data_IF_329089064634
#
_entry.id   IF_329089064634
#
_cell.length_a   1.000
_cell.length_b   1.000
_cell.length_c   1.000
_cell.angle_alpha   90.00
_cell.angle_beta   90.00
_cell.angle_gamma   90.00
#
_symmetry.space_group_name_H-M   'P 1'
#
loop_
_entity.id
_entity.type
_entity.pdbx_description
1 polymer ?
#
# COMPACT_ATOMS: atom_id res chain seq x y z
N UNK A 1 4.42 -0.63 -18.53
CA UNK A 1 3.39 0.68 -17.75
C UNK A 1 3.18 0.48 -16.72
N UNK A 2 3.73 -0.54 -15.66
CA UNK A 2 3.19 -0.72 -14.46
C UNK A 2 3.62 -0.01 -12.99
N UNK A 3 4.91 0.51 -13.24
CA UNK A 3 5.40 1.62 -12.63
C UNK A 3 4.47 2.30 -12.02
N UNK A 4 3.94 3.32 -13.13
CA UNK A 4 3.16 4.97 -12.72
C UNK A 4 1.70 4.08 -12.11
N UNK A 5 1.24 3.21 -12.58
CA UNK A 5 0.45 3.09 -11.70
C UNK A 5 0.17 2.63 -10.31
N UNK A 6 1.27 1.89 -9.86
CA UNK A 6 1.93 1.76 -8.23
C UNK A 6 2.59 3.01 -7.58
N UNK A 7 3.01 3.86 -8.37
CA UNK A 7 3.79 5.06 -7.45
C UNK A 7 2.00 5.94 -7.59
N UNK A 8 1.48 5.84 -8.29
CA UNK A 8 0.23 6.58 -8.31
C UNK A 8 -0.83 5.75 -6.79
N UNK A 9 -0.80 4.72 -7.07
CA UNK A 9 -1.74 4.38 -5.91
C UNK A 9 -0.74 4.45 -4.62
N UNK A 10 0.14 4.71 -3.88
CA UNK A 10 1.09 4.75 -3.02
C UNK A 10 1.14 6.69 -2.52
N UNK A 11 1.07 7.34 -3.48
CA UNK A 11 1.45 8.68 -3.25
C UNK A 11 -0.42 8.79 -2.99
N UNK A 12 -1.66 8.58 -3.61
CA UNK A 12 -2.71 8.85 -2.93
C UNK A 12 -2.92 8.32 -1.79
N UNK A 13 -2.35 7.31 -0.78
CA UNK A 13 -2.48 6.37 0.11
C UNK A 13 -1.74 7.50 1.42
N UNK A 14 -0.36 8.07 1.03
CA UNK A 14 0.41 8.95 1.27
C UNK A 14 -0.18 10.21 1.85
N UNK A 15 -0.96 10.64 1.09
CA UNK A 15 -1.41 12.21 0.68
C UNK A 15 -3.01 11.79 2.15
N UNK A 16 -3.84 10.86 1.87
CA UNK A 16 -4.74 10.46 2.73
C UNK A 16 -4.08 9.91 3.81
N UNK A 17 -3.43 9.22 3.89
CA UNK A 17 -2.59 9.31 5.63
C UNK A 17 -2.13 10.05 5.89
N UNK A 18 -1.23 11.37 5.30
CA UNK A 18 -0.77 12.07 6.39
C UNK A 18 -2.06 13.08 6.18
N UNK A 19 -3.12 13.63 5.97
CA UNK A 19 -4.22 14.44 5.98
C UNK A 19 -4.58 13.78 7.31
N UNK A 20 -5.03 12.36 7.21
CA UNK A 20 -5.61 11.84 8.44
C UNK A 20 -4.98 11.55 9.47
N UNK A 21 -3.25 11.44 9.51
CA UNK A 21 -2.51 11.71 11.20
C UNK A 21 -1.61 13.15 10.78
N UNK A 22 -1.69 14.55 10.38
CA UNK A 22 -0.93 15.18 10.80
C UNK A 22 0.56 15.21 11.83
N UNK A 23 1.46 14.48 11.23
CA UNK A 23 2.70 15.11 12.73
C UNK A 23 3.25 16.39 12.31
N UNK A 24 3.64 17.00 13.38
CA UNK A 24 4.13 18.37 13.41
C UNK A 24 5.45 18.42 12.54
N UNK A 25 5.76 19.35 11.55
CA UNK A 25 6.66 19.47 11.09
C UNK A 25 8.18 19.17 11.70
N UNK A 26 8.50 19.86 12.77
CA UNK A 26 8.99 19.71 13.90
C UNK A 26 9.59 18.18 13.86
N UNK A 27 8.69 17.28 14.01
CA UNK A 27 8.76 16.06 14.45
C UNK A 27 8.84 15.40 13.49
N UNK A 28 8.83 15.44 12.47
CA UNK A 28 8.65 14.45 11.12
C UNK A 28 10.22 15.33 10.40
N UNK A 29 10.75 16.44 10.47
CA UNK A 29 12.10 16.57 10.44
C UNK A 29 13.41 15.68 11.31
N UNK A 30 12.77 15.30 12.33
CA UNK A 30 13.54 15.01 13.58
C UNK A 30 13.55 13.43 13.34
N UNK A 31 12.52 12.72 13.61
CA UNK A 31 12.00 11.51 13.02
C UNK A 31 13.07 11.40 11.84
N UNK A 32 12.88 11.89 10.53
CA UNK A 32 13.38 11.91 9.30
C UNK A 32 15.23 11.79 9.73
N UNK A 33 15.22 12.50 10.33
CA UNK A 33 16.93 12.29 10.52
C UNK A 33 17.43 11.10 11.52
N UNK A 34 16.99 10.77 12.55
CA UNK A 34 16.77 9.75 13.10
C UNK A 34 16.31 8.09 12.47
N UNK A 35 15.42 8.03 11.69
CA UNK A 35 15.07 6.84 10.78
C UNK A 35 15.69 6.87 9.95
N UNK A 36 16.56 7.88 9.11
CA UNK A 36 17.64 7.93 8.38
C UNK A 36 18.55 7.12 8.44
N UNK A 37 19.10 7.23 9.67
CA UNK A 37 20.26 6.51 10.09
C UNK A 37 19.71 5.00 10.92
N UNK A 38 18.50 5.16 11.66
CA UNK A 38 18.42 3.48 11.90
C UNK A 38 17.73 2.52 10.94
N UNK A 39 17.39 3.25 10.11
CA UNK A 39 16.20 2.36 8.96
C UNK A 39 17.60 1.36 8.70
N UNK A 40 18.90 2.27 8.09
CA UNK A 40 19.92 1.47 7.31
C UNK A 40 20.62 -0.06 8.36
N UNK A 41 20.43 0.68 9.52
CA UNK A 41 21.17 -0.07 10.37
C UNK A 41 20.45 -1.69 10.30
N UNK A 42 18.79 -1.26 10.92
CA UNK A 42 17.90 -2.10 11.08
C UNK A 42 17.33 -2.55 9.66
N UNK A 43 17.50 -2.04 8.46
CA UNK A 43 16.93 -2.96 6.96
C UNK A 43 18.05 -4.21 6.54
N UNK A 44 19.07 -4.15 7.00
CA UNK A 44 20.10 -4.88 6.51
C UNK A 44 19.78 -6.13 7.67
N UNK A 45 19.57 -6.03 8.65
CA UNK A 45 18.99 -7.57 9.95
C UNK A 45 17.78 -7.96 9.28
N UNK A 46 17.42 -6.99 9.21
CA UNK A 46 15.32 -7.60 9.35
C UNK A 46 15.25 -7.82 7.54
N UNK A 47 16.09 -7.62 6.56
CA UNK A 47 15.45 -8.15 5.03
C UNK A 47 15.61 -9.11 4.96
N UNK A 48 16.74 -10.40 5.81
CA UNK A 48 16.89 -11.48 5.90
C UNK A 48 15.85 -12.33 5.98
N UNK A 49 15.64 -11.84 7.09
CA UNK A 49 14.38 -12.39 8.41
C UNK A 49 13.34 -12.27 7.72
N UNK A 50 12.82 -11.11 6.69
CA UNK A 50 11.58 -10.87 5.98
C UNK A 50 10.96 -11.65 4.90
N UNK A 51 12.56 -11.78 4.24
CA UNK A 51 12.51 -12.74 2.97
C UNK A 51 12.14 -14.30 2.83
N UNK A 52 12.51 -14.41 3.95
CA UNK A 52 12.51 -16.14 4.35
C UNK A 52 10.78 -16.49 4.93
N UNK A 53 10.41 -15.11 5.74
CA UNK A 53 8.84 -15.40 6.15
C UNK A 53 7.86 -14.55 5.45
N UNK A 54 8.60 -13.63 4.41
CA UNK A 54 7.94 -12.99 3.40
C UNK A 54 6.81 -14.27 2.17
N UNK A 55 8.16 -14.88 1.96
CA UNK A 55 7.43 -16.29 0.62
C UNK A 55 6.23 -16.80 0.53
N UNK A 56 6.10 -17.09 1.80
CA UNK A 56 4.69 -18.23 2.48
C UNK A 56 3.50 -17.14 2.88
N UNK A 57 4.11 -15.86 3.19
CA UNK A 57 2.64 -15.13 3.49
C UNK A 57 2.41 -14.00 2.22
N UNK A 58 3.01 -13.97 1.10
CA UNK A 58 3.16 -13.83 -0.06
C UNK A 58 2.21 -14.30 -0.83
N UNK A 59 1.87 -15.60 -0.75
CA UNK A 59 1.17 -16.82 -1.57
C UNK A 59 0.02 -16.28 -0.95
N UNK A 60 -0.28 -16.42 0.31
CA UNK A 60 -1.64 -16.34 0.88
C UNK A 60 -2.17 -15.00 1.08
N UNK A 61 -1.53 -13.55 0.53
CA UNK A 61 -1.70 -12.44 0.39
C UNK A 61 -2.02 -12.33 -1.04
N UNK A 62 -1.39 -12.97 -2.00
CA UNK A 62 -1.67 -12.80 -3.49
C UNK A 62 -3.41 -13.52 -3.48
N UNK A 63 -3.77 -14.76 -3.13
CA UNK A 63 -4.92 -15.44 -2.97
C UNK A 63 -6.38 -14.66 -2.67
N UNK A 64 -5.85 -14.15 -1.57
CA UNK A 64 -6.97 -13.04 -1.10
C UNK A 64 -7.15 -11.45 -1.53
N UNK A 65 -5.86 -11.16 -2.03
CA UNK A 65 -5.92 -10.00 -2.53
C UNK A 65 -6.65 -10.17 -4.45
N UNK A 66 -6.13 -11.34 -4.94
CA UNK A 66 -7.41 -11.71 -6.00
C UNK A 66 -8.75 -11.86 -5.68
N UNK A 67 -9.18 -12.37 -4.74
CA UNK A 67 -10.40 -12.45 -4.34
C UNK A 67 -11.07 -11.19 -4.20
N UNK A 68 -10.46 -10.06 -3.41
CA UNK A 68 -10.89 -8.88 -2.87
C UNK A 68 -11.13 -8.38 -4.21
N UNK A 69 -9.94 -8.03 -5.57
CA UNK A 69 -9.88 -7.55 -6.76
C UNK A 69 -10.99 -8.07 -7.58
N UNK A 70 -11.36 -9.40 -7.61
CA UNK A 70 -12.43 -10.39 -8.19
C UNK A 70 -13.75 -9.96 -7.63
N UNK A 71 -14.21 -9.65 -6.04
CA UNK A 71 -14.99 -8.87 -5.76
C UNK A 71 -15.39 -7.42 -5.92
N UNK A 72 -14.33 -6.39 -5.70
CA UNK A 72 -14.04 -5.33 -6.29
C UNK A 72 -14.73 -5.18 -7.56
N UNK A 73 -14.42 -5.90 -8.58
CA UNK A 73 -14.68 -5.75 -9.93
C UNK A 73 -15.60 -6.39 -10.12
N UNK A 74 -16.32 -7.04 -9.99
CA UNK A 74 -18.11 -7.68 -9.71
C UNK A 74 -18.87 -6.49 -9.53
N UNK A 75 -18.12 -5.84 -8.09
CA UNK A 75 -19.21 -5.02 -7.47
C UNK A 75 -19.26 -3.64 -8.51
N UNK A 76 -18.05 -3.22 -8.93
CA UNK A 76 -18.30 -2.04 -9.95
C UNK A 76 -19.09 -2.12 -11.14
N UNK A 77 -18.97 -3.47 -11.45
CA UNK A 77 -20.02 -3.99 -12.60
C UNK A 77 -21.02 -4.13 -12.50
N UNK A 78 -21.52 -4.06 -11.28
CA UNK A 78 -22.98 -4.29 -10.79
C UNK A 78 -23.51 -2.95 -10.76
N UNK A 79 -22.92 -2.65 -10.25
CA UNK A 79 -23.24 -0.70 -9.79
C UNK A 79 -22.94 -0.20 -11.77
N UNK A 80 -22.00 -0.01 -11.86
CA UNK A 80 -21.88 0.28 -13.92
C UNK A 80 -22.76 -0.29 -14.66
N UNK A 81 -22.81 -1.51 -13.76
CA UNK A 81 -24.47 -2.07 -15.16
C UNK A 81 -26.10 -0.94 -14.73
N UNK A 82 -26.13 -0.96 -13.45
CA UNK A 82 -27.08 -0.02 -12.68
C UNK A 82 -27.10 1.28 -12.65
N UNK A 83 -26.26 1.71 -12.81
CA UNK A 83 -26.11 3.10 -13.35
C UNK A 83 -26.06 3.53 -14.83
N UNK A 84 -25.51 2.89 -15.57
CA UNK A 84 -25.21 2.69 -16.87
C UNK A 84 -26.69 2.54 -17.44
N UNK A 85 -27.35 1.70 -17.14
CA UNK A 85 -28.83 0.86 -17.63
C UNK A 85 -29.95 1.94 -17.12
N UNK A 86 -30.48 3.08 -17.71
CA UNK A 86 -31.88 2.92 -17.76
C UNK A 86 -32.59 3.35 -18.96
N UNK A 87 -33.55 3.00 -19.94
CA UNK A 87 -33.14 1.45 -20.72
C UNK A 87 -32.03 1.42 -21.52
#
# INVERSE_FOLDING_TARGET
>A
MHLATFIRGISIGFIVGVLFAPDSGKATRRKLSGVATDIKEDFEETYDDISSNVKQKVDKVKHKAADVADRAGSTIEDIGASVAGNP
#
